data_IF_758232593699
#
_entry.id   IF_758232593699
#
_cell.length_a   1.000
_cell.length_b   1.000
_cell.length_c   1.000
_cell.angle_alpha   90.00
_cell.angle_beta   90.00
_cell.angle_gamma   90.00
#
_symmetry.space_group_name_H-M   'P 1'
#
loop_
_entity.id
_entity.type
_entity.pdbx_description
1 polymer ?
#
# COMPACT_ATOMS: atom_id res chain seq x y z
N UNK A 1 16.05 -22.41 -4.29
CA UNK A 1 15.66 -21.58 -4.46
C UNK A 1 14.37 -21.29 -5.16
N UNK A 2 13.93 -20.34 -3.92
CA UNK A 2 12.68 -19.69 -3.52
C UNK A 2 12.28 -18.64 -4.99
N UNK A 3 10.76 -19.16 -5.06
CA UNK A 3 10.06 -19.06 -6.01
C UNK A 3 9.90 -17.80 -6.19
N UNK A 4 10.49 -16.46 -6.51
CA UNK A 4 10.32 -15.11 -6.20
C UNK A 4 9.21 -14.74 -7.31
N UNK A 5 8.17 -14.15 -6.48
CA UNK A 5 6.50 -14.05 -7.34
C UNK A 5 6.76 -12.85 -8.59
N UNK A 6 8.41 -12.70 -9.11
CA UNK A 6 8.52 -11.92 -10.17
C UNK A 6 8.74 -11.80 -11.46
N UNK A 7 7.78 -12.23 -11.86
CA UNK A 7 7.07 -12.68 -13.35
C UNK A 7 5.84 -12.13 -13.79
N UNK A 8 5.40 -10.71 -13.17
CA UNK A 8 4.89 -9.66 -13.61
C UNK A 8 5.62 -8.93 -14.32
N UNK A 9 5.36 -8.56 -15.56
CA UNK A 9 5.53 -7.15 -16.81
C UNK A 9 6.34 -6.54 -16.17
N UNK A 10 7.37 -5.94 -16.19
CA UNK A 10 7.76 -4.64 -15.39
C UNK A 10 7.03 -3.78 -16.00
N UNK A 11 6.45 -3.63 -16.96
CA UNK A 11 5.17 -2.44 -17.18
C UNK A 11 4.34 -2.54 -16.53
N UNK A 12 3.51 -3.98 -16.26
CA UNK A 12 2.57 -3.73 -15.35
C UNK A 12 2.55 -3.18 -14.01
N UNK A 13 3.85 -3.87 -13.67
CA UNK A 13 4.53 -4.00 -12.08
C UNK A 13 4.63 -2.35 -12.08
N UNK A 14 5.49 -1.39 -12.71
CA UNK A 14 5.50 0.11 -12.50
C UNK A 14 4.02 0.90 -12.83
N UNK A 15 3.25 0.45 -13.43
CA UNK A 15 1.62 1.03 -13.13
C UNK A 15 0.82 0.65 -12.05
N UNK A 16 0.90 -0.65 -11.75
CA UNK A 16 0.36 -0.79 -10.02
C UNK A 16 1.08 0.08 -9.26
N UNK A 17 2.35 -0.28 -9.50
CA UNK A 17 3.26 1.37 -8.24
C UNK A 17 2.70 2.16 -8.42
N UNK A 18 2.31 2.73 -9.51
CA UNK A 18 2.03 4.28 -10.21
C UNK A 18 1.26 4.54 -9.57
N UNK A 19 -0.68 3.88 -10.05
CA UNK A 19 -2.06 3.94 -9.05
C UNK A 19 -1.96 3.77 -8.20
N UNK A 20 -0.62 2.72 -7.15
CA UNK A 20 -1.16 2.72 -6.07
C UNK A 20 -0.35 3.83 -4.68
N UNK A 21 0.45 4.20 -5.48
CA UNK A 21 0.97 5.65 -4.95
C UNK A 21 0.21 7.08 -5.39
N UNK A 22 -0.20 7.06 -6.43
CA UNK A 22 -0.87 8.09 -7.21
C UNK A 22 -2.65 8.00 -5.69
N UNK A 23 -3.03 7.19 -5.33
CA UNK A 23 -3.99 6.28 -4.56
C UNK A 23 -3.76 6.95 -3.30
N UNK A 24 -2.74 6.66 -2.80
CA UNK A 24 -1.88 6.41 -1.03
C UNK A 24 -1.57 8.18 -1.09
N UNK A 25 -1.38 9.09 -1.90
CA UNK A 25 -1.22 10.21 -1.55
C UNK A 25 -2.33 10.98 -1.57
N UNK A 26 -3.54 10.74 -2.88
CA UNK A 26 -4.54 11.76 -2.99
C UNK A 26 -5.75 11.42 -2.32
N UNK A 27 -6.17 10.65 -2.16
CA UNK A 27 -7.21 9.92 -1.40
C UNK A 27 -7.22 8.67 -0.25
N UNK A 28 -6.08 8.52 0.32
CA UNK A 28 -6.17 7.88 1.24
C UNK A 28 -6.67 8.06 2.68
N UNK A 29 -6.06 9.62 3.10
CA UNK A 29 -6.52 10.41 4.20
C UNK A 29 -8.43 10.33 4.14
N UNK A 30 -8.98 11.08 3.12
CA UNK A 30 -10.10 11.37 2.87
C UNK A 30 -10.98 9.76 3.22
N UNK A 31 -10.20 8.92 2.39
CA UNK A 31 -11.28 6.91 2.47
C UNK A 31 -10.94 6.58 4.42
N UNK A 32 -9.81 7.16 4.89
CA UNK A 32 -9.79 6.55 6.19
C UNK A 32 -10.57 7.41 7.04
N UNK A 33 -11.02 8.64 6.87
CA UNK A 33 -12.47 9.59 7.57
C UNK A 33 -13.62 8.94 7.43
N UNK A 34 -13.97 8.41 5.95
CA UNK A 34 -14.97 7.84 5.96
C UNK A 34 -14.99 6.44 6.35
N UNK A 35 -14.54 5.76 6.36
CA UNK A 35 -14.63 4.59 6.97
C UNK A 35 -13.95 4.44 8.32
N UNK A 36 -14.86 4.41 9.31
CA UNK A 36 -15.00 3.86 11.15
C UNK A 36 -13.90 2.70 11.56
N UNK A 37 -13.76 1.74 10.80
CA UNK A 37 -12.82 0.80 11.09
C UNK A 37 -11.74 0.55 9.89
N UNK A 38 -10.83 1.32 10.81
CA UNK A 38 -8.93 1.47 10.63
C UNK A 38 -8.53 -0.08 10.51
N UNK A 39 -9.06 -1.27 11.37
CA UNK A 39 -8.84 -2.74 10.75
C UNK A 39 -9.47 -3.31 9.40
N UNK A 40 -10.10 -3.23 8.69
CA UNK A 40 -10.75 -3.45 7.69
C UNK A 40 -9.92 -2.30 6.43
N UNK A 41 -9.94 -1.58 6.90
CA UNK A 41 -8.84 0.11 5.86
C UNK A 41 -7.23 -0.74 5.63
N UNK A 42 -6.86 -0.86 7.09
CA UNK A 42 -6.04 -1.79 7.20
C UNK A 42 -5.70 -2.84 5.87
N UNK A 43 -6.34 -3.99 6.15
CA UNK A 43 -6.32 -5.09 4.98
C UNK A 43 -6.94 -4.65 3.72
N UNK A 44 -7.57 -3.22 3.31
CA UNK A 44 -7.65 -3.26 2.04
C UNK A 44 -6.30 -2.79 1.45
N UNK A 45 -5.48 -1.91 2.23
CA UNK A 45 -4.22 -1.06 2.04
C UNK A 45 -3.10 -1.98 1.88
N UNK A 46 -3.18 -3.65 2.42
CA UNK A 46 -2.24 -4.32 2.73
C UNK A 46 -2.27 -4.83 1.51
N UNK A 47 -3.81 -5.18 0.59
CA UNK A 47 -3.74 -5.61 -0.53
C UNK A 47 -3.52 -4.85 -1.69
N UNK A 48 -3.30 -3.65 -1.54
CA UNK A 48 -2.48 -2.28 -2.47
C UNK A 48 -0.97 -2.99 -2.59
N UNK A 49 -0.45 -2.92 -1.06
CA UNK A 49 0.81 -2.85 -1.05
C UNK A 49 1.22 -4.54 -1.15
N UNK A 50 0.62 -5.31 -1.26
CA UNK A 50 0.77 -6.94 -2.01
C UNK A 50 1.04 -6.76 -3.71
N UNK A 51 0.40 -5.77 -4.12
CA UNK A 51 0.48 -5.68 -5.66
C UNK A 51 1.53 -4.79 -6.22
N UNK A 52 2.41 -3.91 -5.16
CA UNK A 52 3.61 -2.97 -5.22
C UNK A 52 4.93 -3.99 -5.03
N UNK A 53 5.63 -3.47 -6.02
CA UNK A 53 7.02 -4.07 -6.13
C UNK A 53 7.88 -3.57 -4.78
N UNK A 54 8.91 -3.87 -4.54
CA UNK A 54 9.83 -3.33 -3.40
C UNK A 54 9.82 -1.67 -3.20
N UNK A 55 9.92 -1.44 -4.11
CA UNK A 55 10.68 -0.29 -4.39
C UNK A 55 9.14 1.13 -4.22
N UNK A 56 8.33 0.27 -4.62
CA UNK A 56 6.89 0.88 -4.69
C UNK A 56 6.32 1.41 -3.19
N UNK A 57 7.00 0.19 -2.50
CA UNK A 57 6.11 0.15 -0.78
C UNK A 57 7.58 0.87 -0.02
N UNK A 58 8.67 0.82 -0.58
CA UNK A 58 9.87 1.90 0.26
C UNK A 58 9.06 3.29 0.00
N UNK A 59 8.50 3.67 -1.40
CA UNK A 59 7.82 4.93 -1.77
C UNK A 59 6.92 5.35 -1.55
N UNK A 60 6.25 4.08 -0.84
CA UNK A 60 4.63 4.47 -0.26
C UNK A 60 5.03 4.84 1.60
N UNK A 61 6.03 4.57 1.88
CA UNK A 61 6.22 4.81 3.23
C UNK A 61 6.93 6.34 3.35
N UNK A 62 6.85 6.76 2.42
CA UNK A 62 7.87 8.25 2.67
C UNK A 62 7.00 9.43 2.11
N UNK A 63 5.72 8.99 1.54
CA UNK A 63 4.60 10.05 1.27
C UNK A 63 4.37 10.58 2.54
N UNK A 64 3.65 11.50 2.74
CA UNK A 64 2.86 12.47 3.91
C UNK A 64 1.68 12.02 4.53
N UNK A 65 1.66 11.15 5.27
CA UNK A 65 0.57 10.86 5.80
C UNK A 65 0.07 11.52 7.40
N UNK A 66 -1.62 12.20 7.60
CA UNK A 66 -1.87 12.36 9.39
C UNK A 66 -1.59 11.52 9.63
N UNK A 67 -1.69 11.42 11.29
CA UNK A 67 -0.99 10.42 12.26
C UNK A 67 -2.17 8.88 12.24
N UNK A 68 -3.45 9.53 11.41
CA UNK A 68 -4.14 7.89 11.83
C UNK A 68 -4.34 7.23 10.60
N UNK A 69 -3.81 7.86 9.46
CA UNK A 69 -2.88 7.08 8.04
C UNK A 69 -1.30 6.53 8.43
N UNK A 70 -0.96 7.04 8.91
CA UNK A 70 0.58 6.55 9.05
C UNK A 70 -0.03 5.11 9.90
N UNK A 71 -0.35 5.15 10.86
CA UNK A 71 -1.22 4.14 11.94
C UNK A 71 -1.58 2.99 11.16
N UNK A 72 -2.24 3.38 10.19
CA UNK A 72 -3.15 3.02 9.30
C UNK A 72 -2.00 1.80 8.48
N UNK A 73 -1.77 2.58 7.29
CA UNK A 73 -0.09 2.23 6.82
C UNK A 73 0.77 1.24 7.62
N UNK A 74 0.77 1.66 8.60
CA UNK A 74 1.86 0.64 9.46
C UNK A 74 1.49 -0.93 9.61
N UNK A 75 0.39 -0.69 10.12
CA UNK A 75 -0.43 -1.92 10.44
C UNK A 75 -0.69 -2.87 9.02
N UNK A 76 -1.09 -2.12 8.07
CA UNK A 76 -0.88 -3.25 6.68
C UNK A 76 0.09 -3.28 6.56
N UNK A 77 1.25 -2.59 6.55
CA UNK A 77 2.41 -3.41 6.26
C UNK A 77 3.11 -4.54 7.16
N UNK A 78 2.68 -4.20 8.33
CA UNK A 78 3.03 -5.96 9.30
C UNK A 78 1.72 -7.39 8.44
N UNK A 79 1.14 -6.85 7.36
CA UNK A 79 -0.41 -7.96 7.28
C UNK A 79 0.03 -8.05 5.83
N UNK A 80 1.23 -7.36 5.51
CA UNK A 80 1.30 -8.12 4.04
C UNK A 80 2.33 -8.91 3.61
N UNK A 81 3.67 -8.96 5.32
CA UNK A 81 4.66 -9.72 5.15
C UNK A 81 4.12 -11.08 5.85
N UNK A 82 3.03 -11.26 6.37
CA UNK A 82 2.30 -13.05 6.24
C UNK A 82 1.82 -13.58 5.16
#
# INVERSE_FOLDING_TARGET
LTRDRETTDPDVQAFEDALSLVFLETQFAELTERLDDDEKMARSVARTLRKMSTRGREAARDLAYDERARAILDRAATLTST
#
